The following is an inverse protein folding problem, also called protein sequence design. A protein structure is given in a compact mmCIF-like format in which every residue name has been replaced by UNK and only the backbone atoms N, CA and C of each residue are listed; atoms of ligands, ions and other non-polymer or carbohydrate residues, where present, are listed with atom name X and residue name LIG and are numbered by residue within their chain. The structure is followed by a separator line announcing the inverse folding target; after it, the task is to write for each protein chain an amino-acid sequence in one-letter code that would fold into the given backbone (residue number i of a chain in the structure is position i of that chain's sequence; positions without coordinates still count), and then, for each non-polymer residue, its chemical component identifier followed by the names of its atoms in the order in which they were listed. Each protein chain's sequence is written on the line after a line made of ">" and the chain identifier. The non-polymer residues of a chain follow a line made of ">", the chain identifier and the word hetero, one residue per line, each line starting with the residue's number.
data_IF_248348615688
#
_entry.id   IF_248348615688
#
_cell.length_a   1.000
_cell.length_b   1.000
_cell.length_c   1.000
_cell.angle_alpha   90.00
_cell.angle_beta   90.00
_cell.angle_gamma   90.00
#
_symmetry.space_group_name_H-M   'P 1'
#
loop_
_entity.id
_entity.type
_entity.pdbx_description
1 polymer ?
#
# COMPACT_ATOMS: atom_id res chain seq x y z
N UNK A 1 25.90 -14.58 -20.54
CA UNK A 1 25.24 -13.08 -20.14
C UNK A 1 23.81 -13.19 -19.67
N UNK A 2 23.43 -13.36 -18.20
CA UNK A 2 22.31 -13.30 -17.96
C UNK A 2 21.92 -11.85 -18.12
N UNK A 3 20.60 -11.73 -18.87
CA UNK A 3 20.11 -10.49 -19.13
C UNK A 3 19.05 -10.35 -17.86
N UNK A 4 19.80 -9.53 -17.19
CA UNK A 4 19.22 -8.82 -15.82
C UNK A 4 18.00 -7.86 -16.35
N UNK A 5 16.86 -8.53 -16.25
CA UNK A 5 15.80 -7.32 -16.58
C UNK A 5 15.77 -6.86 -15.35
N UNK A 6 16.13 -5.40 -15.53
CA UNK A 6 15.54 -4.71 -14.42
C UNK A 6 13.92 -3.74 -14.92
N UNK A 7 13.24 -4.88 -14.58
CA UNK A 7 11.75 -4.69 -14.89
C UNK A 7 11.42 -2.77 -14.04
N UNK A 8 10.91 -2.33 -14.99
CA UNK A 8 10.49 -1.23 -14.10
C UNK A 8 9.02 -1.19 -13.27
N UNK A 9 9.44 -0.60 -11.94
CA UNK A 9 8.32 -1.05 -10.98
C UNK A 9 7.09 -0.47 -11.27
N UNK A 10 6.57 -1.43 -11.00
CA UNK A 10 5.03 -1.20 -10.85
C UNK A 10 4.43 -1.29 -9.55
N UNK A 11 3.26 -0.73 -9.66
CA UNK A 11 2.19 -0.69 -8.12
C UNK A 11 2.70 -1.87 -7.54
N UNK A 12 2.33 -3.36 -7.99
CA UNK A 12 2.67 -4.70 -7.09
C UNK A 12 4.11 -4.64 -6.47
N UNK A 13 5.27 -4.09 -7.44
CA UNK A 13 6.44 -4.28 -6.80
C UNK A 13 6.80 -3.32 -5.84
N UNK A 14 5.99 -2.49 -5.46
CA UNK A 14 6.62 -1.40 -4.41
C UNK A 14 5.29 -2.07 -3.52
N UNK A 15 4.27 -2.95 -3.27
CA UNK A 15 3.71 -3.10 -2.54
C UNK A 15 3.76 -4.27 -2.06
N UNK A 16 4.69 -5.05 -3.00
CA UNK A 16 5.64 -6.53 -2.72
C UNK A 16 7.14 -6.12 -1.94
N UNK A 17 7.72 -4.92 -2.32
CA UNK A 17 9.07 -4.37 -1.42
C UNK A 17 8.61 -3.72 -0.20
N UNK A 18 7.66 -3.12 0.09
CA UNK A 18 7.16 -2.17 1.22
C UNK A 18 6.49 -3.40 2.54
N UNK A 19 5.67 -4.04 1.88
CA UNK A 19 5.99 -5.81 2.25
C UNK A 19 6.38 -6.23 3.28
N UNK A 20 7.69 -6.71 2.22
CA UNK A 20 9.02 -7.59 3.06
C UNK A 20 9.35 -6.52 3.87
N UNK A 21 9.88 -5.06 3.71
CA UNK A 21 10.33 -4.57 4.63
C UNK A 21 9.85 -4.42 6.31
N UNK A 22 8.36 -4.73 6.02
CA UNK A 22 7.16 -5.34 7.38
C UNK A 22 7.34 -6.45 7.91
N UNK A 23 7.97 -6.97 7.27
CA UNK A 23 7.93 -8.89 7.48
C UNK A 23 6.66 -9.37 7.42
N UNK A 24 5.62 -8.58 6.43
CA UNK A 24 4.09 -9.32 5.65
C UNK A 24 4.71 -10.29 5.02
N UNK A 25 4.33 -11.44 5.19
CA UNK A 25 4.35 -12.83 4.70
C UNK A 25 3.07 -12.26 3.34
N UNK A 26 3.51 -12.61 2.27
CA UNK A 26 2.35 -12.65 0.80
C UNK A 26 1.20 -13.13 1.53
N UNK A 27 -0.02 -12.84 0.60
CA UNK A 27 -1.22 -12.91 0.66
C UNK A 27 -1.91 -13.79 2.14
N UNK A 28 -1.63 -12.67 3.21
CA UNK A 28 -1.87 -13.35 4.57
C UNK A 28 -3.38 -13.09 4.66
N UNK A 29 -4.52 -13.71 4.45
CA UNK A 29 -6.27 -13.37 4.36
C UNK A 29 -6.83 -13.24 5.93
N UNK A 30 -5.77 -13.48 6.69
CA UNK A 30 -6.27 -13.08 8.13
C UNK A 30 -5.86 -11.50 8.58
N UNK A 31 -6.97 -10.99 8.69
CA UNK A 31 -7.48 -9.87 9.71
C UNK A 31 -6.56 -9.49 11.12
N UNK A 32 -5.84 -8.84 11.28
CA UNK A 32 -4.50 -8.72 12.39
C UNK A 32 -4.81 -7.26 12.51
N UNK A 33 -3.98 -7.31 13.77
CA UNK A 33 -3.52 -5.68 14.11
C UNK A 33 -2.00 -5.35 13.62
N UNK A 34 -1.62 -4.21 13.11
CA UNK A 34 -0.13 -4.06 13.04
C UNK A 34 0.90 -4.21 14.35
N UNK A 35 1.83 -5.01 13.85
CA UNK A 35 3.08 -4.69 15.39
C UNK A 35 3.79 -3.29 15.16
N UNK A 36 3.87 -2.87 16.19
CA UNK A 36 5.24 -1.93 16.57
C UNK A 36 6.07 -1.85 15.58
N UNK A 37 6.35 -0.92 14.60
CA UNK A 37 7.39 -0.99 13.75
C UNK A 37 8.85 -0.65 14.86
N UNK A 38 9.70 -1.29 14.74
CA UNK A 38 11.32 -0.84 14.78
C UNK A 38 11.94 0.49 13.92
N UNK A 39 13.07 0.80 14.94
CA UNK A 39 13.46 2.02 14.35
C UNK A 39 13.98 2.38 12.83
N UNK A 40 14.02 1.22 12.44
CA UNK A 40 14.51 1.12 10.99
C UNK A 40 13.85 1.06 9.85
N UNK A 41 12.23 0.88 10.62
CA UNK A 41 11.51 1.07 9.53
C UNK A 41 11.25 2.52 9.01
N UNK A 42 10.76 2.38 7.25
CA UNK A 42 10.71 3.87 6.74
C UNK A 42 9.29 4.61 7.93
N UNK A 43 9.76 6.09 7.96
CA UNK A 43 8.66 6.92 8.52
C UNK A 43 7.19 6.39 7.87
N UNK A 44 7.67 6.65 6.87
CA UNK A 44 5.58 6.03 5.84
C UNK A 44 5.74 4.67 5.99
N UNK A 45 6.13 3.98 6.11
CA UNK A 45 5.35 2.74 6.04
C UNK A 45 5.45 2.23 7.85
N UNK A 46 5.58 3.17 9.00
CA UNK A 46 5.09 2.78 10.46
C UNK A 46 3.74 2.69 10.50
N UNK A 47 3.09 2.21 11.59
CA UNK A 47 1.61 1.99 11.69
C UNK A 47 1.37 3.13 12.28
N UNK A 48 0.38 3.39 12.06
CA UNK A 48 -0.47 4.13 12.80
C UNK A 48 -1.19 3.98 13.60
N UNK A 49 -1.88 4.85 15.02
CA UNK A 49 -2.68 4.66 16.25
C UNK A 49 -3.57 3.74 15.75
N UNK A 50 -4.65 3.38 14.43
CA UNK A 50 -5.85 2.74 13.98
C UNK A 50 -4.95 1.82 13.75
N UNK A 51 -3.53 1.67 12.84
CA UNK A 51 -3.63 -0.16 12.74
C UNK A 51 -2.73 -0.56 13.55
N UNK A 52 -2.51 0.36 14.60
CA UNK A 52 -2.65 -0.82 15.97
C UNK A 52 -3.14 -1.31 16.87
N UNK A 53 -4.33 -0.52 16.78
CA UNK A 53 -5.54 -0.42 17.59
C UNK A 53 -6.87 -0.63 16.55
N UNK A 54 -6.74 -1.47 15.73
CA UNK A 54 -7.81 -1.66 14.89
C UNK A 54 -7.60 -3.06 13.63
N UNK A 55 -8.56 -3.93 14.10
CA UNK A 55 -8.17 -4.98 13.12
C UNK A 55 -8.32 -5.11 11.57
N UNK A 56 -7.74 -5.20 11.12
CA UNK A 56 -7.73 -4.86 9.44
C UNK A 56 -6.76 -5.94 8.29
N UNK A 57 -7.08 -5.64 7.11
CA UNK A 57 -6.37 -6.65 5.92
C UNK A 57 -4.86 -6.34 5.83
N UNK A 58 -4.11 -7.10 6.38
CA UNK A 58 -2.42 -6.58 6.03
C UNK A 58 -2.00 -5.93 4.70
N UNK A 59 -2.81 -6.31 4.18
CA UNK A 59 -2.40 -6.06 2.34
C UNK A 59 -2.68 -3.99 2.74
N UNK A 60 -3.42 -3.64 3.65
CA UNK A 60 -3.54 -1.99 4.02
C UNK A 60 -1.92 -1.74 4.07
N UNK A 61 -0.89 -2.14 5.19
CA UNK A 61 -0.26 -1.91 5.19
C UNK A 61 1.17 -1.45 4.76
N UNK A 62 1.08 -2.16 3.47
CA UNK A 62 1.96 -1.92 1.87
C UNK A 62 2.06 -0.59 1.28
N UNK A 63 0.77 0.68 1.66
CA UNK A 63 1.13 1.53 1.15
C UNK A 63 1.33 2.80 2.14
N UNK A 64 2.88 3.39 1.39
CA UNK A 64 3.29 4.50 2.08
C UNK A 64 2.34 5.74 2.33
N UNK A 65 1.51 5.52 2.67
CA UNK A 65 0.37 6.86 2.38
C UNK A 65 -0.79 6.73 4.36
N UNK A 66 0.06 7.22 4.96
CA UNK A 66 -0.86 7.10 6.46
C UNK A 66 -2.15 7.36 6.29
N UNK A 67 -2.56 8.33 5.49
CA UNK A 67 -4.47 8.72 5.71
C UNK A 67 -4.89 7.67 4.96
N UNK A 68 -4.32 7.44 3.87
CA UNK A 68 -4.96 6.47 3.36
C UNK A 68 -5.46 5.30 3.89
N UNK A 69 -4.04 4.79 3.91
CA UNK A 69 -4.41 3.55 5.24
C UNK A 69 -5.09 3.47 6.46
N UNK A 70 -5.42 4.84 6.94
CA UNK A 70 -6.59 5.09 8.43
C UNK A 70 -8.06 4.80 7.82
N UNK A 71 -7.83 6.01 6.48
CA UNK A 71 -9.48 5.83 5.85
C UNK A 71 -10.24 4.44 5.45
N UNK A 72 -9.01 3.33 4.49
CA UNK A 72 -9.28 2.23 4.21
C UNK A 72 -9.98 1.32 5.29
N UNK A 73 -9.13 1.51 6.53
CA UNK A 73 -9.42 0.18 7.72
C UNK A 73 -10.47 1.63 8.61
N UNK A 74 -10.84 2.93 8.33
CA UNK A 74 -12.60 3.18 9.05
C UNK A 74 -13.28 3.24 8.19
N UNK A 75 -13.42 3.26 6.58
CA UNK A 75 -14.64 3.01 6.16
C UNK A 75 -14.53 1.79 5.38
N UNK A 76 -13.86 0.41 6.53
CA UNK A 76 -13.92 -0.70 5.73
C UNK A 76 -15.38 -1.56 5.61
N UNK A 77 -16.66 -0.70 6.30
CA UNK A 77 -17.91 -1.16 6.12
C UNK A 77 -18.57 -0.34 5.54
N UNK A 78 -18.11 0.17 4.62
CA UNK A 78 -18.50 1.50 3.37
C UNK A 78 -17.80 1.06 1.95
N UNK A 79 -16.15 0.23 1.84
CA UNK A 79 -15.58 0.44 1.13
C UNK A 79 -15.87 -1.03 0.58
N UNK A 80 -16.11 -1.35 -0.74
CA UNK A 80 -15.72 -2.76 -1.19
C UNK A 80 -14.44 -2.71 -1.32
N UNK A 81 -13.87 -3.85 -0.72
CA UNK A 81 -12.60 -4.33 -0.87
C UNK A 81 -12.28 -5.10 -1.78
N UNK A 82 -12.98 -5.59 -2.74
CA UNK A 82 -12.89 -6.26 -3.90
C UNK A 82 -12.84 -5.34 -4.92
N UNK A 83 -13.63 -4.32 -5.04
CA UNK A 83 -13.57 -3.15 -6.21
C UNK A 83 -13.03 -2.83 -5.90
N UNK A 84 -12.55 -1.89 -4.80
CA UNK A 84 -10.53 -1.29 -4.48
C UNK A 84 -9.79 -2.02 -5.03
N UNK A 85 -9.79 -3.14 -4.98
CA UNK A 85 -8.39 -4.71 -5.27
C UNK A 85 -8.57 -5.03 -6.58
N UNK A 86 -10.05 -4.99 -7.24
CA UNK A 86 -9.88 -5.27 -8.62
C UNK A 86 -9.62 -3.67 -9.26
N UNK A 87 -9.74 -2.66 -8.83
CA UNK A 87 -9.01 -1.35 -9.19
C UNK A 87 -8.01 -1.28 -9.72
N UNK A 88 -7.16 -1.53 -8.46
CA UNK A 88 -5.80 -1.42 -8.22
C UNK A 88 -5.32 -2.67 -8.77
N UNK A 89 -5.67 -3.43 -9.37
CA UNK A 89 -5.35 -4.83 -9.61
C UNK A 89 -5.22 -4.48 -11.24
N UNK A 90 -6.36 -3.92 -11.96
CA UNK A 90 -6.61 -4.47 -13.28
C UNK A 90 -6.94 -3.09 -14.19
N UNK A 91 -6.89 -2.18 -13.50
CA UNK A 91 -7.02 -0.34 -14.06
C UNK A 91 -5.85 0.11 -13.97
N UNK A 92 -5.59 1.32 -14.58
CA UNK A 92 -4.33 2.64 -14.11
C UNK A 92 -4.87 2.93 -12.74
N UNK A 93 -4.19 2.32 -12.18
CA UNK A 93 -3.92 3.08 -10.37
C UNK A 93 -3.08 3.98 -10.01
N UNK A 94 -1.96 3.48 -10.09
CA UNK A 94 -0.74 4.32 -9.89
C UNK A 94 0.51 3.82 -10.65
N UNK A 95 1.37 4.84 -11.15
CA UNK A 95 2.39 5.15 -11.58
C UNK A 95 3.59 5.42 -10.75
N UNK A 96 4.84 3.73 -10.30
CA UNK A 96 5.53 4.20 -9.58
C UNK A 96 6.98 4.91 -10.40
N UNK A 97 7.63 5.90 -10.19
CA UNK A 97 8.82 6.73 -10.46
C UNK A 97 10.07 6.07 -10.22
N UNK A 98 10.46 5.50 -11.45
CA UNK A 98 11.73 4.54 -11.18
C UNK A 98 12.82 5.24 -10.66
N UNK A 99 13.53 5.14 -9.39
CA UNK A 99 14.71 5.36 -8.95
C UNK A 99 14.45 6.04 -7.55
N UNK A 100 13.01 5.82 -7.53
CA UNK A 100 12.90 6.44 -6.26
C UNK A 100 12.16 5.21 -5.12
N UNK A 101 12.67 5.45 -4.09
CA UNK A 101 12.26 3.93 -3.23
C UNK A 101 11.27 3.74 -3.14
N UNK A 102 10.05 2.68 -2.92
CA UNK A 102 9.15 1.95 -2.89
C UNK A 102 8.06 2.67 -1.25
N UNK A 103 8.63 3.48 -0.50
CA UNK A 103 8.20 3.59 0.72
C UNK A 103 7.84 4.64 0.39
N UNK A 104 8.60 5.61 -1.02
CA UNK A 104 8.98 7.54 -0.43
C UNK A 104 7.26 7.58 -1.05
N UNK A 105 6.45 8.25 -0.69
CA UNK A 105 4.94 8.51 -0.86
C UNK A 105 5.19 9.63 -2.65
N UNK A 106 6.50 10.41 -2.44
CA UNK A 106 6.71 11.07 -3.92
C UNK A 106 6.80 9.68 -5.55
N UNK A 107 7.26 8.85 -4.82
CA UNK A 107 7.27 7.84 -5.92
C UNK A 107 6.21 7.50 -6.58
N UNK A 108 5.20 7.84 -5.68
CA UNK A 108 3.61 7.32 -6.24
C UNK A 108 2.66 8.09 -6.59
N UNK A 109 2.85 8.12 -8.28
CA UNK A 109 1.41 9.15 -8.78
C UNK A 109 0.52 8.31 -9.14
N UNK A 110 -0.80 8.84 -8.24
CA UNK A 110 -2.26 8.22 -8.79
C UNK A 110 -2.39 8.61 -10.13
N UNK A 111 -2.90 7.52 -10.85
CA UNK A 111 -3.63 7.57 -12.31
C UNK A 111 -5.16 8.21 -11.97
N UNK A 112 -5.37 9.21 -12.86
CA UNK A 112 -7.16 9.65 -12.95
C UNK A 112 -7.99 9.46 -12.83
N UNK A 113 -8.17 7.40 -13.48
CA UNK A 113 -9.38 7.09 -13.39
C UNK A 113 -9.48 6.86 -11.49
N UNK A 114 -8.40 6.15 -10.79
CA UNK A 114 -8.29 6.09 -9.43
C UNK A 114 -8.31 6.81 -8.76
N UNK A 115 -7.78 8.01 -9.08
CA UNK A 115 -8.22 9.21 -7.86
C UNK A 115 -9.83 9.60 -7.84
N UNK A 116 -10.04 9.61 -9.78
CA UNK A 116 -11.50 10.06 -9.36
C UNK A 116 -12.96 8.96 -8.36
N UNK A 117 -12.15 8.15 -8.49
CA UNK A 117 -13.15 6.84 -7.46
C UNK A 117 -12.62 6.98 -6.11
N UNK A 118 -11.29 6.85 -5.96
CA UNK A 118 -10.93 6.40 -4.85
C UNK A 118 -9.83 7.41 -4.11
N UNK A 119 -10.03 8.57 -4.67
CA UNK A 119 -9.17 9.83 -4.45
C UNK A 119 -9.28 10.41 -3.00
N UNK A 120 -10.79 10.23 -2.29
CA UNK A 120 -11.27 10.64 -1.30
C UNK A 120 -10.34 9.77 0.00
N UNK A 121 -9.55 8.46 -0.46
CA UNK A 121 -8.99 8.31 1.10
C UNK A 121 -7.83 8.97 1.26
N UNK A 122 -7.05 9.65 0.12
CA UNK A 122 -6.18 10.66 0.76
C UNK A 122 -6.73 12.36 1.34
N UNK A 123 -7.79 12.29 1.68
CA UNK A 123 -8.21 13.62 2.54
C UNK A 123 -8.94 13.16 3.97
#
# INVERSE_FOLDING_TARGET
>A
MSYELCPLPTVFSALYINGAILGLKSCSAVPALSSPAPPNIPLSLQPTPTQLLTVHQPGIDRFPFAKMRDNLINMCAMIDDEDFTRDLFTMPSFNITPGLASWDPQAWKIEEYFADKWGFLFY
#
